data_IF_727156610896
#
_entry.id   IF_727156610896
#
_cell.length_a   1.000
_cell.length_b   1.000
_cell.length_c   1.000
_cell.angle_alpha   90.00
_cell.angle_beta   90.00
_cell.angle_gamma   90.00
#
_symmetry.space_group_name_H-M   'P 1'
#
loop_
_entity.id
_entity.type
_entity.pdbx_description
1 polymer ?
#
# COMPACT_ATOMS: atom_id res chain seq x y z
N UNK A 1 9.31 -7.32 -10.48
CA UNK A 1 9.57 -6.00 -10.57
C UNK A 1 11.01 -6.15 -9.68
N UNK A 2 11.31 -6.53 -8.54
CA UNK A 2 11.79 -6.65 -7.87
C UNK A 2 13.50 -6.92 -8.59
N UNK A 3 13.45 -8.13 -9.25
CA UNK A 3 14.30 -8.82 -10.51
C UNK A 3 15.05 -7.35 -11.32
N UNK A 4 13.73 -7.09 -12.03
CA UNK A 4 14.57 -5.68 -13.24
C UNK A 4 14.72 -4.80 -12.51
N UNK A 5 14.32 -4.09 -10.94
CA UNK A 5 15.57 -3.58 -10.09
C UNK A 5 16.92 -3.84 -9.96
N UNK A 6 16.83 -4.98 -9.46
CA UNK A 6 18.30 -5.30 -9.36
C UNK A 6 19.42 -5.55 -10.32
N UNK A 7 18.63 -6.36 -11.38
CA UNK A 7 19.32 -6.09 -12.62
C UNK A 7 19.66 -4.70 -13.42
N UNK A 8 18.89 -3.68 -12.73
CA UNK A 8 19.09 -1.66 -13.32
C UNK A 8 20.33 -1.44 -11.99
N UNK A 9 20.80 -2.25 -11.01
CA UNK A 9 21.76 -1.73 -10.10
C UNK A 9 21.27 -0.72 -9.08
N UNK A 10 19.95 -1.50 -8.66
CA UNK A 10 19.15 -0.59 -7.57
C UNK A 10 19.19 -1.69 -6.16
N UNK A 11 19.38 -1.75 -5.12
CA UNK A 11 19.20 -2.41 -3.92
C UNK A 11 17.17 -2.47 -3.93
N UNK A 12 16.75 -2.89 -4.16
CA UNK A 12 15.11 -3.09 -4.22
C UNK A 12 14.82 -4.70 -2.43
N UNK A 13 13.75 -3.53 -2.21
CA UNK A 13 13.24 -4.83 -0.94
C UNK A 13 11.30 -4.93 -1.16
N UNK A 14 11.55 -5.60 -0.33
CA UNK A 14 9.25 -6.18 -0.36
C UNK A 14 9.44 -6.30 1.13
N UNK A 15 8.36 -6.39 1.24
CA UNK A 15 7.44 -7.03 2.43
C UNK A 15 6.17 -7.23 2.03
N UNK A 16 6.15 -8.71 2.94
CA UNK A 16 4.43 -9.31 2.80
C UNK A 16 3.68 -7.76 3.96
N UNK A 17 2.31 -7.95 3.07
CA UNK A 17 1.40 -6.82 4.21
C UNK A 17 0.73 -8.18 4.68
N UNK A 18 0.13 -7.89 6.01
CA UNK A 18 -0.63 -8.71 6.84
C UNK A 18 -1.78 -9.69 6.03
N UNK A 19 -1.54 -10.36 5.81
CA UNK A 19 -2.61 -11.59 5.20
C UNK A 19 -2.37 -11.84 3.57
N UNK A 20 -0.81 -11.63 3.64
CA UNK A 20 -0.14 -11.71 2.01
C UNK A 20 1.12 -13.11 2.52
N UNK A 21 1.24 -13.95 1.48
CA UNK A 21 2.77 -14.06 1.38
C UNK A 21 2.95 -15.02 2.60
N UNK A 22 3.94 -15.03 3.23
CA UNK A 22 4.94 -15.58 4.38
C UNK A 22 4.02 -14.74 5.74
N UNK A 23 2.98 -14.04 5.70
CA UNK A 23 2.21 -13.43 7.03
C UNK A 23 0.41 -13.54 6.18
N UNK A 24 0.66 -14.94 5.95
CA UNK A 24 -1.21 -15.51 6.13
C UNK A 24 -1.45 -15.58 7.46
N UNK A 25 -2.36 -14.93 7.73
CA UNK A 25 -2.69 -15.04 9.26
C UNK A 25 -3.73 -15.83 9.68
N UNK A 26 -4.62 -16.94 8.57
CA UNK A 26 -4.85 -17.62 8.71
C UNK A 26 -4.57 -19.12 8.32
N UNK A 27 -3.23 -19.30 8.64
CA UNK A 27 -2.66 -20.69 7.73
C UNK A 27 -3.06 -21.81 8.80
N UNK A 28 -3.35 -23.14 7.33
CA UNK A 28 -3.80 -24.15 8.64
C UNK A 28 -2.28 -25.11 7.95
N UNK A 29 -1.78 -26.04 8.91
CA UNK A 29 -0.95 -26.86 9.09
C UNK A 29 -0.94 -27.70 8.27
N UNK A 30 -2.75 -28.68 8.43
CA UNK A 30 -2.69 -29.67 8.08
C UNK A 30 -2.95 -29.28 6.26
N UNK A 31 -3.78 -28.07 6.03
CA UNK A 31 -3.72 -28.13 4.41
C UNK A 31 -2.70 -27.69 3.92
N UNK A 32 -1.66 -27.33 4.79
CA UNK A 32 -0.54 -26.29 4.39
C UNK A 32 -0.67 -24.80 3.61
N UNK A 33 -1.79 -24.48 3.45
CA UNK A 33 -2.04 -23.07 3.15
C UNK A 33 -3.33 -22.19 3.73
N UNK A 34 -3.67 -21.16 3.45
CA UNK A 34 -4.67 -20.46 3.98
C UNK A 34 -5.93 -21.31 4.20
N UNK A 35 -6.79 -21.16 5.39
CA UNK A 35 -8.06 -21.61 5.62
C UNK A 35 -9.32 -20.90 4.31
N UNK A 36 -9.10 -19.90 3.90
CA UNK A 36 -9.37 -18.86 3.15
C UNK A 36 -9.46 -19.50 1.79
N UNK A 37 -8.43 -20.06 1.13
CA UNK A 37 -7.81 -20.80 0.11
C UNK A 37 -6.86 -19.80 -0.77
N UNK A 38 -6.22 -20.66 -1.91
CA UNK A 38 -5.26 -19.96 -2.35
C UNK A 38 -5.62 -18.75 -3.12
N UNK A 39 -6.90 -18.34 -3.29
CA UNK A 39 -7.37 -16.99 -3.67
C UNK A 39 -7.81 -15.73 -2.35
N UNK A 40 -7.52 -16.21 -1.28
CA UNK A 40 -7.70 -15.96 0.03
C UNK A 40 -6.97 -14.66 0.58
N UNK A 41 -6.06 -13.91 -0.45
CA UNK A 41 -5.60 -12.86 0.25
C UNK A 41 -6.37 -11.64 0.30
N UNK A 42 -7.02 -11.05 -0.48
CA UNK A 42 -8.18 -10.38 -0.04
C UNK A 42 -9.10 -10.38 1.00
N UNK A 43 -9.43 -11.60 0.63
CA UNK A 43 -10.69 -12.38 1.81
C UNK A 43 -9.80 -11.85 3.52
N UNK A 44 -8.44 -12.27 3.65
CA UNK A 44 -7.93 -12.18 4.79
C UNK A 44 -7.75 -10.54 4.98
N UNK A 45 -7.19 -10.06 4.56
CA UNK A 45 -7.52 -8.53 4.14
C UNK A 45 -8.84 -7.70 5.18
N UNK A 46 -9.63 -8.40 4.51
CA UNK A 46 -10.97 -8.15 4.63
C UNK A 46 -11.52 -8.60 6.12
N UNK A 47 -11.28 -9.99 6.17
CA UNK A 47 -11.17 -10.17 7.60
C UNK A 47 -10.77 -9.94 8.90
N UNK A 48 -9.32 -9.46 8.72
CA UNK A 48 -8.55 -8.96 9.84
C UNK A 48 -9.19 -7.29 10.01
N UNK A 49 -9.21 -6.77 8.81
CA UNK A 49 -10.04 -5.35 8.91
C UNK A 49 -11.01 -5.06 9.50
N UNK A 50 -12.31 -6.09 9.69
CA UNK A 50 -13.77 -6.29 10.04
C UNK A 50 -13.31 -6.24 11.67
N UNK A 51 -12.74 -6.78 11.67
CA UNK A 51 -11.73 -6.79 13.33
C UNK A 51 -11.06 -5.82 13.65
N UNK A 52 -10.75 -5.30 13.12
CA UNK A 52 -9.76 -3.58 13.66
C UNK A 52 -11.04 -3.03 13.75
N UNK A 53 -12.10 -2.88 12.30
CA UNK A 53 -12.77 -1.69 12.66
C UNK A 53 -14.05 -2.00 13.80
N UNK A 54 -14.30 -3.48 14.47
CA UNK A 54 -14.89 -3.62 15.32
C UNK A 54 -14.29 -3.38 16.56
N UNK A 55 -12.96 -3.41 16.73
CA UNK A 55 -12.08 -2.17 17.77
C UNK A 55 -11.65 -0.95 17.76
N UNK A 56 -12.61 -0.17 16.47
CA UNK A 56 -12.43 0.98 16.78
C UNK A 56 -11.58 1.48 16.18
N UNK A 57 -10.46 0.68 15.38
CA UNK A 57 -9.43 0.93 14.50
C UNK A 57 -9.56 0.66 12.84
N UNK A 58 -8.18 0.76 12.16
CA UNK A 58 -8.51 -0.11 11.14
C UNK A 58 -7.04 -0.41 10.78
N UNK A 59 -6.92 -1.57 9.96
CA UNK A 59 -5.69 -2.46 9.15
C UNK A 59 -4.71 -1.62 8.82
N UNK A 60 -5.10 -1.04 8.05
CA UNK A 60 -3.61 0.11 7.64
C UNK A 60 -3.18 1.29 7.72
N UNK A 61 -3.58 0.74 9.21
CA UNK A 61 -2.65 1.41 10.58
C UNK A 61 -1.14 0.25 11.03
N UNK A 62 -1.38 -0.75 11.00
CA UNK A 62 -0.92 -1.69 10.62
C UNK A 62 0.10 -2.02 9.66
N UNK A 63 -0.53 -2.46 8.62
CA UNK A 63 0.15 -2.24 7.60
C UNK A 63 1.08 -1.05 6.76
N UNK A 64 0.79 0.00 7.38
CA UNK A 64 1.53 1.35 6.99
C UNK A 64 2.69 0.95 7.92
N UNK A 65 2.73 1.05 8.91
CA UNK A 65 4.07 0.71 9.80
C UNK A 65 4.62 -0.53 9.69
N UNK A 66 4.10 -1.56 8.86
CA UNK A 66 5.51 -2.54 8.46
C UNK A 66 5.69 -1.96 7.10
N UNK A 67 5.27 -1.09 6.54
CA UNK A 67 5.78 -0.35 5.56
C UNK A 67 7.01 0.84 5.82
N UNK A 68 6.50 0.94 7.19
CA UNK A 68 7.49 1.98 7.68
C UNK A 68 9.06 1.51 8.41
N UNK A 69 8.52 0.37 8.63
CA UNK A 69 9.66 -0.71 9.79
C UNK A 69 10.63 -1.27 8.42
N UNK A 70 10.05 -1.61 7.50
CA UNK A 70 10.71 -2.16 5.82
C UNK A 70 11.61 -0.96 5.78
N UNK A 71 11.25 0.15 5.21
CA UNK A 71 11.59 1.25 4.98
C UNK A 71 13.13 1.43 6.12
N UNK A 72 12.97 1.69 7.31
CA UNK A 72 13.96 1.54 8.33
C UNK A 72 15.12 0.20 7.87
N UNK A 73 14.44 -0.75 7.54
CA UNK A 73 15.44 -2.23 7.57
C UNK A 73 16.37 -1.38 6.30
N UNK A 74 15.44 -0.96 5.00
CA UNK A 74 16.38 -1.08 4.37
C UNK A 74 17.40 0.15 4.32
N UNK A 75 17.24 1.21 5.14
CA UNK A 75 17.94 2.28 4.95
C UNK A 75 19.19 1.77 6.09
N UNK A 76 19.18 0.96 6.71
CA UNK A 76 20.09 0.41 7.66
C UNK A 76 21.27 -0.53 7.00
N UNK A 77 21.08 -0.80 6.04
CA UNK A 77 21.97 -1.27 5.02
C UNK A 77 22.95 -0.64 4.40
N UNK A 78 24.13 -1.09 4.59
CA UNK A 78 25.31 -0.52 4.06
C UNK A 78 24.84 -0.11 2.64
N UNK A 79 24.88 -1.00 1.93
CA UNK A 79 25.05 -0.98 0.44
C UNK A 79 23.66 0.11 -0.39
N UNK A 80 22.51 0.90 0.77
CA UNK A 80 21.81 1.53 0.28
C UNK A 80 22.59 3.21 0.93
N UNK A 81 21.95 4.27 -0.32
CA UNK A 81 21.96 5.06 -0.46
C UNK A 81 21.07 6.11 0.03
N UNK A 82 21.13 6.61 1.38
CA UNK A 82 19.78 7.36 2.19
C UNK A 82 19.07 8.50 1.38
N UNK A 83 19.84 9.29 0.69
CA UNK A 83 19.86 10.25 -0.24
C UNK A 83 18.77 10.01 -1.53
N UNK A 84 19.05 8.68 -2.01
CA UNK A 84 18.12 8.35 -3.08
C UNK A 84 16.88 6.93 -3.29
N UNK A 85 15.97 7.47 -2.70
CA UNK A 85 14.79 6.49 -1.64
C UNK A 85 13.86 7.14 -2.91
N UNK A 86 13.81 5.61 -3.28
CA UNK A 86 12.07 5.48 -4.05
C UNK A 86 11.50 4.41 -3.75
N UNK A 87 9.86 4.71 -3.76
CA UNK A 87 8.87 3.99 -3.57
C UNK A 87 7.82 3.57 -4.52
N UNK A 88 7.41 2.29 -4.87
CA UNK A 88 6.51 1.70 -5.85
C UNK A 88 5.92 0.61 -5.75
N UNK A 89 4.31 0.25 -6.02
CA UNK A 89 3.83 -0.79 -5.96
C UNK A 89 2.93 -0.84 -6.93
N UNK A 90 1.64 -1.87 -6.85
CA UNK A 90 0.69 -2.16 -8.08
C UNK A 90 -0.60 -2.24 -7.03
N UNK A 91 -1.64 -1.96 -7.66
CA UNK A 91 -3.05 -2.09 -6.96
C UNK A 91 -2.55 -1.87 -4.95
N UNK A 92 -2.58 -2.84 -4.48
CA UNK A 92 -2.53 -2.76 -3.11
C UNK A 92 -0.99 -2.09 -2.65
N UNK A 93 -0.28 -2.69 -2.98
CA UNK A 93 1.02 -2.26 -3.36
C UNK A 93 1.15 -0.55 -3.70
N UNK A 94 0.25 0.08 -4.91
CA UNK A 94 0.16 1.19 -5.13
C UNK A 94 -0.33 2.22 -3.99
N UNK A 95 -1.44 1.71 -3.42
CA UNK A 95 -2.09 2.19 -2.35
C UNK A 95 -0.94 2.48 -1.12
N UNK A 96 -0.41 1.41 -0.73
CA UNK A 96 1.05 1.97 -0.18
C UNK A 96 2.00 2.85 -0.34
N UNK A 97 2.00 2.76 -1.86
CA UNK A 97 2.63 3.52 -2.12
C UNK A 97 2.71 4.98 -1.70
N UNK A 98 1.25 5.32 -1.95
CA UNK A 98 0.39 6.73 -2.14
C UNK A 98 0.74 7.26 -0.12
N UNK A 99 0.56 5.90 0.96
CA UNK A 99 0.30 6.11 1.90
C UNK A 99 1.49 6.47 2.66
N UNK A 100 2.62 6.01 2.17
CA UNK A 100 4.41 5.94 2.55
C UNK A 100 4.53 7.07 1.96
N UNK A 101 4.39 7.34 0.89
CA UNK A 101 5.40 8.58 0.25
C UNK A 101 4.58 9.90 0.72
N UNK A 102 3.34 9.86 1.50
CA UNK A 102 2.60 11.06 1.93
C UNK A 102 2.95 10.90 3.17
N UNK A 103 3.50 9.98 4.36
CA UNK A 103 3.51 9.80 5.83
C UNK A 103 5.40 9.80 6.32
N UNK A 104 5.97 9.22 5.59
CA UNK A 104 7.47 9.33 5.36
C UNK A 104 8.33 10.29 4.29
N UNK A 105 9.22 11.23 4.96
CA UNK A 105 10.02 12.09 4.03
C UNK A 105 10.85 11.81 3.36
N UNK A 106 11.25 10.49 3.90
CA UNK A 106 12.74 9.65 3.45
C UNK A 106 12.57 9.18 2.09
N UNK A 107 10.99 9.15 1.75
CA UNK A 107 11.19 8.71 0.07
C UNK A 107 11.16 10.20 -0.78
N UNK A 108 11.84 9.76 -1.64
CA UNK A 108 12.25 11.15 -2.39
C UNK A 108 11.37 10.70 -4.03
N UNK A 109 11.33 9.73 -4.26
CA UNK A 109 10.51 9.25 -5.02
C UNK A 109 9.51 8.06 -5.23
N UNK A 110 8.12 8.69 -5.66
CA UNK A 110 6.64 7.42 -5.56
C UNK A 110 6.33 7.43 -7.05
N UNK A 111 6.15 6.39 -7.14
CA UNK A 111 5.63 5.63 -8.16
C UNK A 111 3.92 4.76 -7.71
N UNK A 112 3.27 5.29 -7.65
CA UNK A 112 1.70 4.00 -7.19
C UNK A 112 1.23 4.36 -8.66
N UNK A 113 0.55 2.57 -8.55
CA UNK A 113 -0.29 2.18 -9.68
C UNK A 113 -1.33 1.49 -9.70
N UNK A 114 -2.17 2.06 -10.22
CA UNK A 114 -3.59 0.75 -10.34
C UNK A 114 -4.36 0.95 -8.31
N UNK A 115 -4.05 2.31 -8.19
CA UNK A 115 -4.94 2.48 -6.88
C UNK A 115 -5.71 3.68 -6.76
N UNK A 116 -6.44 3.59 -5.99
CA UNK A 116 -7.66 4.31 -5.17
C UNK A 116 -7.05 5.48 -5.17
N UNK A 117 -7.52 6.64 -6.76
CA UNK A 117 -7.52 8.16 -7.06
C UNK A 117 -8.74 9.02 -6.32
N UNK A 118 -9.64 8.25 -6.32
CA UNK A 118 -10.97 8.88 -5.91
C UNK A 118 -12.00 8.43 -4.98
N UNK A 119 -12.59 8.47 -3.93
CA UNK A 119 -13.80 7.72 -3.17
C UNK A 119 -14.92 7.76 -4.25
N UNK A 120 -15.51 8.56 -4.35
CA UNK A 120 -16.46 8.81 -5.45
C UNK A 120 -16.39 8.31 -6.77
N UNK A 121 -15.64 8.41 -7.08
CA UNK A 121 -15.07 7.01 -8.67
C UNK A 121 -15.11 5.70 -8.00
N UNK A 122 -14.47 5.67 -6.99
CA UNK A 122 -14.71 4.07 -6.67
C UNK A 122 -16.35 3.61 -6.16
N UNK A 123 -16.51 4.13 -5.51
CA UNK A 123 -18.04 4.28 -4.91
C UNK A 123 -18.98 4.01 -6.47
N UNK A 124 -19.01 4.88 -7.32
CA UNK A 124 -19.77 4.77 -8.58
C UNK A 124 -19.14 3.29 -9.52
N UNK A 125 -18.09 2.99 -8.96
CA UNK A 125 -17.21 2.18 -10.20
C UNK A 125 -17.34 0.56 -9.51
N UNK A 126 -16.50 0.28 -8.82
CA UNK A 126 -15.85 -1.07 -8.69
C UNK A 126 -16.51 -1.36 -7.05
N UNK A 127 -17.03 -0.37 -6.49
CA UNK A 127 -17.65 -0.50 -4.74
C UNK A 127 -15.92 -0.19 -3.98
N UNK A 128 -16.38 -0.53 -2.63
CA UNK A 128 -14.99 -0.67 -1.53
C UNK A 128 -14.53 -1.08 -1.94
N UNK A 129 -12.74 -1.33 -1.95
CA UNK A 129 -11.69 -2.03 -1.97
C UNK A 129 -11.23 -3.06 -0.05
N UNK A 130 -10.21 -3.74 -0.51
CA UNK A 130 -9.73 -4.57 0.88
C UNK A 130 -9.56 -3.49 1.67
N UNK A 131 -9.95 -3.95 2.87
CA UNK A 131 -10.18 -2.66 4.00
C UNK A 131 -8.96 -2.09 4.66
N UNK A 132 -7.77 -2.19 4.06
CA UNK A 132 -6.58 -1.54 4.46
C UNK A 132 -7.01 0.16 3.35
N UNK A 133 -7.76 -0.35 2.20
CA UNK A 133 -7.50 0.99 1.36
C UNK A 133 -8.64 1.53 2.10
N UNK A 134 -9.59 1.27 2.62
CA UNK A 134 -10.83 1.80 3.06
C UNK A 134 -10.46 2.45 4.91
N UNK A 135 -9.94 3.61 4.72
CA UNK A 135 -10.04 4.56 5.74
C UNK A 135 -11.47 5.02 6.20
N UNK A 136 -11.89 4.62 7.30
CA UNK A 136 -13.11 5.17 8.05
C UNK A 136 -13.15 6.69 7.94
N UNK A 137 -14.34 7.31 7.51
CA UNK A 137 -15.09 8.97 7.49
C UNK A 137 -13.96 9.72 8.74
N UNK A 138 -14.14 8.96 9.37
CA UNK A 138 -14.12 9.57 11.19
C UNK A 138 -12.67 10.25 11.04
N UNK A 139 -11.83 9.70 9.94
CA UNK A 139 -10.54 10.68 10.38
C UNK A 139 -10.54 12.06 9.46
N UNK A 140 -10.88 13.32 9.81
CA UNK A 140 -10.56 14.96 9.35
C UNK A 140 -9.67 14.74 7.73
N UNK A 141 -8.60 13.87 8.35
CA UNK A 141 -7.11 13.83 7.59
C UNK A 141 -7.72 13.46 6.04
N UNK A 142 -8.71 12.53 5.77
CA UNK A 142 -8.82 12.17 4.45
C UNK A 142 -10.34 11.60 3.72
N UNK A 143 -11.22 12.89 4.20
CA UNK A 143 -12.43 12.89 4.19
C UNK A 143 -13.20 13.09 2.62
N UNK A 144 -12.37 13.78 1.95
CA UNK A 144 -13.16 14.22 0.77
C UNK A 144 -12.11 14.21 -0.59
N UNK A 145 -10.85 13.63 -0.80
CA UNK A 145 -9.21 14.07 -1.73
C UNK A 145 -8.87 12.51 -1.48
N UNK A 146 -8.47 11.84 -2.47
CA UNK A 146 -7.30 10.80 -2.85
C UNK A 146 -6.30 11.46 -1.65
N UNK A 147 -5.65 10.12 -0.92
CA UNK A 147 -4.61 10.33 0.32
C UNK A 147 -3.35 11.53 -0.44
N UNK A 148 -3.09 11.93 -1.45
CA UNK A 148 -2.20 12.53 -2.28
C UNK A 148 -2.98 14.06 -1.84
N UNK A 149 -3.89 14.40 -1.69
CA UNK A 149 -4.16 15.76 -1.76
C UNK A 149 -4.01 16.21 -0.38
N UNK A 150 -4.66 15.64 0.87
CA UNK A 150 -4.58 16.08 2.21
C UNK A 150 -3.56 16.78 2.67
N UNK A 151 -2.53 16.82 2.13
CA UNK A 151 -1.09 17.29 2.95
C UNK A 151 0.01 17.17 2.08
N UNK A 152 0.44 17.59 0.82
CA UNK A 152 2.02 17.66 0.31
C UNK A 152 2.39 18.75 1.04
N UNK A 153 3.13 18.59 2.12
CA UNK A 153 4.03 19.66 2.41
C UNK A 153 5.15 19.46 0.97
N UNK A 154 5.84 21.00 0.70
CA UNK A 154 6.19 21.30 -0.43
C UNK A 154 7.75 20.54 -0.20
N UNK A 155 7.87 19.45 -0.19
CA UNK A 155 8.75 18.15 -0.41
C UNK A 155 9.02 17.86 -1.95
N UNK A 156 9.94 18.63 -2.70
CA UNK A 156 10.31 18.30 -3.93
C UNK A 156 10.27 16.41 -4.20
N UNK A 157 8.56 16.13 -3.88
CA UNK A 157 8.95 14.43 -4.25
C UNK A 157 8.47 14.39 -5.93
N UNK A 158 9.54 13.35 -6.56
CA UNK A 158 8.75 13.45 -7.68
C UNK A 158 7.83 12.35 -7.86
N UNK A 159 6.54 12.54 -8.30
CA UNK A 159 5.32 11.54 -8.49
C UNK A 159 5.24 11.11 -9.38
N UNK A 160 5.62 9.67 -9.91
CA UNK A 160 5.12 9.18 -11.51
C UNK A 160 3.62 8.67 -11.35
N UNK A 161 2.92 9.45 -11.97
CA UNK A 161 1.48 8.37 -11.77
C UNK A 161 1.39 7.61 -13.12
N UNK A 162 1.03 6.22 -13.26
CA UNK A 162 0.38 5.70 -14.17
C UNK A 162 -1.14 5.74 -14.26
N UNK A 163 -1.65 6.20 -14.93
CA UNK A 163 -3.61 5.69 -14.81
C UNK A 163 -3.57 4.13 -15.53
N UNK A 164 -4.40 3.49 -14.42
CA UNK A 164 -5.16 2.54 -15.17
C UNK A 164 -6.24 2.66 -15.99
N UNK A 165 -6.04 2.28 -17.26
CA UNK A 165 -6.97 2.31 -18.77
C UNK A 165 -8.22 3.08 -18.61
N UNK A 166 -8.28 4.13 -18.79
CA UNK A 166 -9.14 5.53 -18.47
C UNK A 166 -9.60 5.48 -19.93
N UNK A 167 -10.82 4.71 -20.02
CA UNK A 167 -11.34 4.90 -21.40
C UNK A 167 -11.37 6.82 -22.00
N UNK A 168 -10.89 6.80 -22.41
CA UNK A 168 -10.74 8.41 -23.58
C UNK A 168 -12.36 8.01 -23.62
N UNK A 169 -13.59 8.78 -23.13
CA UNK A 169 -14.57 9.01 -23.58
C UNK A 169 -14.48 9.90 -24.95
N UNK A 170 -14.94 9.80 -26.22
CA UNK A 170 -15.09 10.64 -27.33
C UNK A 170 -16.24 11.26 -27.04
#
# INVERSE_FOLDING_TARGET
MLVSLARRGFVAFTWDTLGQGERSQFYDTDLETSKLGETGYTTEHTMIGAQCLLAGDNIARYTIWDGIRALDYLLSRREVDPTRVACTGNSGGGTHTAYLSALDDRIGVAAPSCYITSWQRLLESIGPQDAEQCLPPSSPRFATSSPFRARARPTRKLVIYTPSWEHRTS
#
